data_IF_958339010349
#
_entry.id   IF_958339010349
#
_cell.length_a   1.000
_cell.length_b   1.000
_cell.length_c   1.000
_cell.angle_alpha   90.00
_cell.angle_beta   90.00
_cell.angle_gamma   90.00
#
_symmetry.space_group_name_H-M   'P 1'
#
loop_
_entity.id
_entity.type
_entity.pdbx_description
1 polymer ?
#
# COMPACT_ATOMS: atom_id res chain seq x y z
N UNK A 1 28.98 -23.25 -19.80
CA UNK A 1 28.90 -22.05 -19.55
C UNK A 1 28.20 -21.13 -19.96
N UNK A 2 27.19 -21.45 -20.98
CA UNK A 2 26.09 -20.94 -22.08
C UNK A 2 24.91 -20.92 -21.14
N UNK A 3 24.82 -22.32 -21.12
CA UNK A 3 23.26 -22.98 -20.19
C UNK A 3 22.90 -22.21 -19.29
N UNK A 4 23.94 -22.20 -18.38
CA UNK A 4 24.34 -21.70 -16.89
C UNK A 4 23.18 -20.30 -16.58
N UNK A 5 24.04 -19.14 -17.35
CA UNK A 5 23.47 -18.36 -17.43
C UNK A 5 22.38 -18.27 -18.09
N UNK A 6 22.14 -18.78 -18.85
CA UNK A 6 20.35 -18.79 -19.32
C UNK A 6 19.36 -18.72 -18.62
N UNK A 7 19.43 -20.03 -17.32
CA UNK A 7 18.91 -20.32 -16.67
C UNK A 7 18.56 -19.34 -15.76
N UNK A 8 19.73 -18.40 -15.29
CA UNK A 8 19.79 -17.65 -14.28
C UNK A 8 18.97 -16.45 -15.25
N UNK A 9 19.12 -15.77 -15.93
CA UNK A 9 18.41 -15.23 -16.67
C UNK A 9 17.21 -15.10 -16.59
N UNK A 10 16.54 -16.50 -16.99
CA UNK A 10 15.17 -16.98 -17.24
C UNK A 10 14.57 -16.98 -15.89
N UNK A 11 15.19 -17.55 -14.67
CA UNK A 11 14.50 -17.33 -13.35
C UNK A 11 14.54 -15.89 -12.73
N UNK A 12 14.99 -15.04 -13.17
CA UNK A 12 15.53 -13.75 -12.95
C UNK A 12 14.20 -12.85 -13.46
N UNK A 13 13.74 -13.44 -14.88
CA UNK A 13 12.99 -12.88 -15.84
C UNK A 13 11.52 -13.53 -15.38
N UNK A 14 11.22 -15.11 -14.98
CA UNK A 14 10.51 -15.50 -14.31
C UNK A 14 9.74 -14.54 -12.96
N UNK A 15 10.60 -14.39 -12.30
CA UNK A 15 10.68 -13.64 -10.79
C UNK A 15 10.26 -12.34 -10.92
N UNK A 16 10.37 -11.25 -12.65
CA UNK A 16 9.97 -10.00 -12.85
C UNK A 16 8.48 -10.02 -13.40
N UNK A 17 8.12 -11.61 -13.96
CA UNK A 17 6.64 -12.10 -15.33
C UNK A 17 6.02 -12.43 -13.68
N UNK A 18 6.19 -13.14 -12.82
CA UNK A 18 5.89 -13.25 -11.52
C UNK A 18 4.80 -11.88 -10.45
N UNK A 19 6.48 -10.90 -10.57
CA UNK A 19 6.10 -9.73 -9.81
C UNK A 19 4.89 -8.76 -10.49
N UNK A 20 5.01 -8.99 -11.86
CA UNK A 20 4.29 -8.11 -12.92
C UNK A 20 2.84 -8.49 -13.27
N UNK A 21 2.62 -9.49 -13.24
CA UNK A 21 1.77 -10.49 -12.89
C UNK A 21 0.88 -10.37 -11.59
N UNK A 22 1.49 -10.69 -10.23
CA UNK A 22 1.26 -9.94 -9.21
C UNK A 22 0.30 -8.50 -9.20
N UNK A 23 1.38 -7.87 -9.23
CA UNK A 23 1.23 -6.26 -9.64
C UNK A 23 0.05 -6.21 -10.16
N UNK A 24 -0.55 -6.58 -11.49
CA UNK A 24 -1.45 -6.30 -12.16
C UNK A 24 -2.89 -7.15 -11.84
N UNK A 25 -2.22 -8.41 -11.24
CA UNK A 25 -3.58 -8.62 -10.15
C UNK A 25 -4.15 -8.39 -9.25
N UNK A 26 -3.10 -7.75 -8.67
CA UNK A 26 -3.26 -6.55 -7.43
C UNK A 26 -3.82 -5.24 -8.19
N UNK A 27 -3.63 -4.77 -8.71
CA UNK A 27 -4.27 -3.69 -9.60
C UNK A 27 -5.64 -3.75 -10.11
N UNK A 28 -6.08 -5.16 -10.60
CA UNK A 28 -7.50 -5.33 -11.68
C UNK A 28 -8.02 -5.77 -9.88
N UNK A 29 -8.15 -6.17 -8.84
CA UNK A 29 -8.53 -6.74 -7.75
C UNK A 29 -8.74 -5.22 -7.02
N UNK A 30 -8.05 -4.46 -6.82
CA UNK A 30 -8.10 -3.73 -6.02
C UNK A 30 -8.40 -2.45 -6.73
N UNK A 31 -8.41 -1.86 -8.06
CA UNK A 31 -9.67 -1.18 -8.55
C UNK A 31 -10.70 -1.25 -9.29
N UNK A 32 -11.19 -2.89 -9.02
CA UNK A 32 -12.34 -3.47 -9.21
C UNK A 32 -13.21 -2.50 -8.07
N UNK A 33 -12.64 -3.20 -6.86
CA UNK A 33 -13.28 -2.23 -5.71
C UNK A 33 -13.75 -0.58 -5.91
N UNK A 34 -12.79 -0.05 -6.41
CA UNK A 34 -12.10 1.19 -6.24
C UNK A 34 -13.22 1.88 -7.11
N UNK A 35 -14.08 0.91 -8.06
CA UNK A 35 -14.92 2.01 -9.00
C UNK A 35 -16.44 1.57 -8.41
N UNK A 36 -16.43 1.11 -7.00
CA UNK A 36 -17.89 0.84 -6.52
C UNK A 36 -18.09 1.74 -6.06
N UNK A 37 -19.02 2.91 -6.53
CA UNK A 37 -19.89 3.91 -5.54
C UNK A 37 -19.45 5.63 -5.36
N UNK A 38 -19.18 5.95 -6.78
CA UNK A 38 -19.24 7.51 -7.68
C UNK A 38 -19.79 8.62 -6.09
N UNK A 39 -20.34 8.58 -5.28
CA UNK A 39 -21.35 9.21 -4.56
C UNK A 39 -20.90 9.33 -3.22
N UNK A 40 -19.91 8.01 -2.36
CA UNK A 40 -19.31 8.38 -0.90
C UNK A 40 -18.86 7.25 -0.94
N UNK A 41 -17.38 7.55 -0.90
CA UNK A 41 -16.50 6.49 -0.67
C UNK A 41 -16.25 6.67 0.96
N UNK A 42 -16.12 5.98 2.01
CA UNK A 42 -15.94 6.08 3.12
C UNK A 42 -14.72 5.19 3.66
N UNK A 43 -14.30 5.98 3.99
CA UNK A 43 -12.75 5.68 4.46
C UNK A 43 -12.40 4.83 5.36
N UNK A 44 -13.61 4.98 6.75
CA UNK A 44 -13.50 4.14 7.87
C UNK A 44 -13.86 2.92 7.31
N UNK A 45 -15.02 2.87 6.30
CA UNK A 45 -15.33 1.38 6.05
C UNK A 45 -14.01 0.77 5.49
N UNK A 46 -13.22 1.05 4.29
CA UNK A 46 -12.21 0.68 3.91
C UNK A 46 -11.01 0.43 4.72
N UNK A 47 -10.96 0.98 5.56
CA UNK A 47 -9.77 0.89 6.66
C UNK A 47 -10.20 -0.49 7.58
N UNK A 48 -11.41 -0.64 7.67
CA UNK A 48 -12.33 -1.84 8.61
C UNK A 48 -12.03 -3.54 7.55
N UNK A 49 -12.42 -2.86 6.20
CA UNK A 49 -12.46 -4.42 5.45
C UNK A 49 -10.86 -4.91 5.18
N UNK A 50 -9.98 -4.12 5.11
CA UNK A 50 -8.75 -4.34 4.63
C UNK A 50 -7.31 -3.89 6.11
N UNK A 51 -7.76 -3.10 6.65
CA UNK A 51 -6.68 -3.26 7.82
C UNK A 51 -7.37 -3.11 9.11
N UNK A 52 -8.27 -3.59 9.70
CA UNK A 52 -8.86 -3.67 10.80
C UNK A 52 -7.59 -5.19 11.97
N UNK A 53 -7.72 -5.86 10.97
CA UNK A 53 -7.02 -6.47 11.67
C UNK A 53 -6.05 -7.27 10.41
N UNK A 54 -4.60 -7.60 11.14
CA UNK A 54 -3.36 -8.07 9.73
C UNK A 54 -3.61 -9.77 9.64
N UNK A 55 -4.74 -10.68 10.04
CA UNK A 55 -5.46 -11.45 9.75
C UNK A 55 -6.34 -11.99 8.88
N UNK A 56 -7.23 -10.61 8.28
CA UNK A 56 -8.18 -10.74 7.73
C UNK A 56 -8.38 -10.91 6.23
N UNK A 57 -7.66 -9.75 5.71
CA UNK A 57 -7.37 -10.07 4.37
C UNK A 57 -5.85 -10.44 3.88
N UNK A 58 -6.40 -11.18 2.57
CA UNK A 58 -4.97 -11.84 2.14
C UNK A 58 -4.45 -11.17 1.35
N UNK A 59 -5.02 -9.82 0.66
CA UNK A 59 -4.53 -9.22 -0.31
C UNK A 59 -3.40 -8.18 0.28
N UNK A 60 -3.54 -7.65 1.66
CA UNK A 60 -3.18 -6.61 2.68
C UNK A 60 -1.85 -7.30 2.95
N UNK A 61 -2.20 -8.81 3.54
CA UNK A 61 -0.80 -9.74 3.77
C UNK A 61 0.06 -9.97 2.93
N UNK A 62 -0.50 -10.38 1.17
CA UNK A 62 0.47 -10.10 0.51
C UNK A 62 1.22 -8.64 0.34
N UNK A 63 0.62 -7.83 0.18
CA UNK A 63 1.17 -6.45 0.16
C UNK A 63 2.57 -6.04 1.13
N UNK A 64 1.70 -6.43 2.55
CA UNK A 64 2.71 -6.10 3.70
C UNK A 64 4.24 -6.81 3.71
N UNK A 65 3.58 -8.03 3.28
CA UNK A 65 4.91 -9.36 3.16
C UNK A 65 5.53 -8.98 2.16
N UNK A 66 5.64 -8.76 0.79
CA UNK A 66 6.66 -8.10 0.18
C UNK A 66 7.35 -6.76 -0.23
N UNK A 67 6.03 -5.89 0.80
CA UNK A 67 6.81 -4.49 0.74
C UNK A 67 8.13 -4.21 1.29
N UNK A 68 8.38 -5.17 2.54
CA UNK A 68 9.98 -5.04 2.89
C UNK A 68 10.84 -5.31 1.95
N UNK A 69 10.51 -6.27 1.26
CA UNK A 69 11.51 -6.91 -0.11
C UNK A 69 11.70 -5.59 -1.08
N UNK A 70 10.66 -5.17 -1.44
CA UNK A 70 10.42 -4.68 -2.40
C UNK A 70 12.03 -3.10 -2.23
N UNK A 71 11.35 -2.30 -0.81
CA UNK A 71 11.79 -1.47 -0.12
C UNK A 71 13.51 -1.60 0.28
N UNK A 72 13.72 -2.72 0.52
CA UNK A 72 14.86 -3.07 0.82
C UNK A 72 16.05 -2.93 -0.47
N UNK A 73 15.60 -3.32 -1.77
CA UNK A 73 16.09 -2.91 -2.74
C UNK A 73 16.61 -1.68 -3.57
N UNK A 74 15.24 -0.58 -2.91
CA UNK A 74 15.67 0.60 -3.30
C UNK A 74 17.05 1.32 -3.17
N UNK A 75 17.79 1.92 -3.89
CA UNK A 75 18.98 2.94 -3.95
C UNK A 75 18.64 3.39 -2.70
N UNK A 76 19.69 3.57 -1.47
CA UNK A 76 20.25 4.47 -0.47
C UNK A 76 21.21 5.43 -0.74
N UNK A 77 20.90 6.78 -0.02
CA UNK A 77 19.56 7.34 0.95
C UNK A 77 18.53 7.68 -0.58
N UNK A 78 17.21 7.28 -0.14
CA UNK A 78 16.11 7.95 -1.08
C UNK A 78 15.91 9.79 -0.62
N UNK A 79 16.25 10.47 -1.59
CA UNK A 79 16.53 11.90 -1.67
C UNK A 79 14.27 12.31 -1.57
N UNK A 80 13.93 11.44 -2.14
CA UNK A 80 12.45 12.35 -2.50
C UNK A 80 10.96 10.63 -2.70
N UNK A 81 10.47 10.51 -2.11
CA UNK A 81 9.21 10.14 -2.22
C UNK A 81 8.26 10.38 -2.23
N UNK A 82 7.38 9.98 -3.20
CA UNK A 82 6.05 10.45 -3.77
C UNK A 82 5.47 8.73 -3.76
N UNK A 83 4.08 9.34 -2.92
CA UNK A 83 3.03 8.08 -2.66
C UNK A 83 1.85 8.52 -3.38
N UNK A 84 1.66 7.97 -4.46
CA UNK A 84 0.37 8.22 -5.43
C UNK A 84 -0.67 7.02 -5.09
N UNK A 85 -1.88 7.92 -4.70
CA UNK A 85 -2.68 7.23 -4.77
C UNK A 85 -2.58 6.39 -3.31
N UNK A 86 -2.50 6.97 -2.16
CA UNK A 86 -2.08 6.37 -0.62
C UNK A 86 -3.78 5.91 -0.04
N UNK A 87 -4.52 6.15 -0.99
CA UNK A 87 -6.12 6.20 -0.02
C UNK A 87 -6.17 7.02 1.25
N UNK A 88 -6.70 6.45 2.24
CA UNK A 88 -6.67 6.74 3.86
C UNK A 88 -5.14 6.27 5.04
N UNK A 89 -4.42 5.82 3.66
CA UNK A 89 -3.22 4.87 4.59
C UNK A 89 -2.12 5.27 4.60
N UNK A 90 -0.97 5.06 5.49
CA UNK A 90 0.30 5.60 6.56
C UNK A 90 1.21 4.38 6.18
N UNK A 91 0.84 3.45 5.76
CA UNK A 91 1.71 2.10 5.66
C UNK A 91 3.36 2.41 4.85
N UNK A 92 2.96 3.46 3.48
CA UNK A 92 4.16 3.24 2.45
C UNK A 92 5.06 4.36 3.35
N UNK A 93 4.91 5.52 3.93
CA UNK A 93 5.93 7.16 4.53
C UNK A 93 6.25 6.27 6.06
N UNK A 94 5.45 5.51 6.69
CA UNK A 94 6.16 4.38 8.09
C UNK A 94 7.21 3.53 7.83
N UNK A 95 7.17 3.18 6.48
CA UNK A 95 8.10 1.74 6.03
C UNK A 95 9.07 2.46 5.40
N UNK A 96 9.18 4.00 4.93
CA UNK A 96 10.22 4.64 4.18
C UNK A 96 10.80 5.79 5.00
N UNK A 97 9.79 5.61 6.58
CA UNK A 97 10.74 6.87 7.26
C UNK A 97 12.09 7.14 7.52
N UNK A 98 13.18 6.17 7.92
CA UNK A 98 14.10 6.13 7.80
C UNK A 98 15.22 5.73 6.55
N UNK A 99 14.12 5.73 5.55
CA UNK A 99 14.99 5.48 4.19
C UNK A 99 15.04 6.83 3.00
N UNK A 100 14.24 7.53 3.11
CA UNK A 100 13.62 8.63 2.57
C UNK A 100 14.13 10.17 3.25
N UNK A 101 14.67 10.93 2.63
CA UNK A 101 14.35 13.02 3.73
C UNK A 101 13.67 12.91 3.25
N UNK A 102 12.58 13.10 2.12
CA UNK A 102 11.44 13.54 2.19
C UNK A 102 10.25 13.02 1.40
N UNK A 103 8.78 13.00 1.81
CA UNK A 103 8.05 12.11 1.58
C UNK A 103 7.06 12.83 1.53
N UNK A 104 6.16 12.95 0.19
CA UNK A 104 4.83 13.94 0.05
C UNK A 104 4.16 12.18 -0.27
N UNK A 105 2.95 12.45 0.73
CA UNK A 105 1.51 11.86 0.13
C UNK A 105 0.35 12.35 -0.73
N UNK A 106 0.06 11.54 -1.72
CA UNK A 106 -1.22 12.08 -1.90
C UNK A 106 -2.71 11.18 -2.70
N UNK A 107 -3.31 11.56 -2.76
CA UNK A 107 -4.58 10.79 -3.15
C UNK A 107 -5.43 11.75 -4.07
N UNK A 108 -6.72 10.75 -4.71
CA UNK A 108 -7.77 11.57 -5.80
C UNK A 108 -8.77 12.60 -4.93
N UNK A 109 -8.98 11.62 -3.51
CA UNK A 109 -10.59 11.40 -2.82
C UNK A 109 -10.16 12.76 -1.98
N UNK A 110 -10.54 13.86 -1.26
CA UNK A 110 -10.40 14.86 -0.52
C UNK A 110 -10.17 14.21 0.87
N UNK A 111 -11.61 13.21 1.19
CA UNK A 111 -11.53 12.81 2.20
C UNK A 111 -10.89 11.43 2.66
N UNK A 112 -9.80 11.38 1.79
CA UNK A 112 -8.98 10.40 1.95
C UNK A 112 -7.58 11.57 2.89
N UNK A 113 -7.27 12.65 1.93
CA UNK A 113 -6.59 13.22 2.37
C UNK A 113 -6.76 13.62 4.04
N UNK A 114 -8.15 13.88 4.44
CA UNK A 114 -8.61 14.96 5.60
C UNK A 114 -8.73 13.82 6.32
N UNK A 115 -8.73 12.61 6.36
CA UNK A 115 -8.24 11.44 7.38
C UNK A 115 -6.96 11.24 7.68
N UNK A 116 -6.20 11.21 6.25
CA UNK A 116 -4.37 11.46 6.59
C UNK A 116 -3.89 12.80 7.37
N UNK A 117 -4.66 13.60 6.93
CA UNK A 117 -4.12 14.91 8.13
C UNK A 117 -4.69 15.08 9.25
N UNK A 118 -5.54 14.49 9.56
CA UNK A 118 -6.05 13.93 11.00
C UNK A 118 -5.23 13.13 11.89
N UNK A 119 -4.07 12.28 10.55
CA UNK A 119 -3.42 11.70 10.96
C UNK A 119 -2.25 11.92 11.77
N UNK A 120 -1.35 12.41 12.00
CA UNK A 120 -0.40 13.64 11.52
C UNK A 120 -0.80 14.57 12.77
N UNK A 121 -2.08 15.10 12.26
CA UNK A 121 -2.42 16.33 13.33
C UNK A 121 -3.18 15.22 14.99
N UNK A 122 -3.29 14.06 14.94
CA UNK A 122 -3.02 13.43 16.23
C UNK A 122 -4.30 13.93 16.53
N UNK A 123 -5.51 14.44 15.15
CA UNK A 123 -6.65 14.41 15.21
C UNK A 123 -7.72 13.27 15.39
N UNK A 124 -7.42 11.62 15.47
CA UNK A 124 -8.08 10.69 15.30
C UNK A 124 -8.59 10.75 16.20
N UNK A 125 -10.15 11.09 16.13
CA UNK A 125 -11.38 10.21 17.36
C UNK A 125 -11.42 8.90 16.91
N UNK A 126 -11.53 8.28 17.69
CA UNK A 126 -11.87 6.81 17.38
C UNK A 126 -13.08 7.18 17.44
N UNK A 127 -14.00 6.71 16.96
CA UNK A 127 -15.60 6.78 17.21
C UNK A 127 -15.92 5.05 17.68
N UNK A 128 -15.37 5.33 19.33
CA UNK A 128 -16.10 4.60 20.13
C UNK A 128 -17.32 4.20 19.81
N UNK A 129 -17.63 3.60 18.57
CA UNK A 129 -19.20 3.61 19.35
C UNK A 129 -19.27 2.82 20.83
N UNK A 130 -20.62 3.79 21.05
CA UNK A 130 -20.77 3.44 22.55
C UNK A 130 -21.96 2.44 22.63
N UNK A 131 -21.03 1.20 22.23
CA UNK A 131 -22.04 -0.21 23.10
C UNK A 131 -21.04 -1.25 23.03
N UNK A 132 -20.50 -1.21 24.21
CA UNK A 132 -19.86 -2.52 24.89
C UNK A 132 -21.28 -2.84 25.43
N UNK A 133 -22.03 -4.28 24.95
CA UNK A 133 -23.07 -4.81 25.67
C UNK A 133 -22.00 -6.26 26.20
#
# INVERSE_FOLDING_TARGET
>A
MWETVNVIKNFFLAGYLIQALGFLLFYVYFLGGFLQKKNSFDPNAYLESFYKTASEDTAMQIVLFFLPGILYRLPRPIRTVLDLGAGPTVYIPIALRNQALQIFTSDYAQVNRDVLQSWIEDRWVVQKDTKCK
#
